data_IF_922673257469
#
_entry.id   IF_922673257469
#
_cell.length_a   1.000
_cell.length_b   1.000
_cell.length_c   1.000
_cell.angle_alpha   90.00
_cell.angle_beta   90.00
_cell.angle_gamma   90.00
#
_symmetry.space_group_name_H-M   'P 1'
#
loop_
_entity.id
_entity.type
_entity.pdbx_description
1 polymer ?
#
# COMPACT_ATOMS: atom_id res chain seq x y z
N UNK A 1 34.38 9.29 22.27
CA UNK A 1 33.29 7.57 22.15
C UNK A 1 31.68 8.00 22.57
N UNK A 2 31.04 8.36 20.96
CA UNK A 2 29.52 8.34 21.35
C UNK A 2 28.62 7.33 21.67
N UNK A 3 27.90 7.36 22.90
CA UNK A 3 26.99 6.41 23.32
C UNK A 3 26.07 6.17 22.25
N UNK A 4 26.11 5.27 21.48
CA UNK A 4 25.28 4.58 20.86
C UNK A 4 24.07 3.95 21.92
N UNK A 5 22.95 4.95 21.92
CA UNK A 5 21.61 4.45 22.63
C UNK A 5 21.15 3.27 22.26
N UNK A 6 20.73 2.30 22.90
CA UNK A 6 19.59 1.36 22.54
C UNK A 6 18.58 1.99 21.95
N UNK A 7 18.19 1.58 21.00
CA UNK A 7 16.78 2.16 20.59
C UNK A 7 16.25 0.99 21.30
N UNK A 8 15.04 1.41 21.92
CA UNK A 8 14.39 0.57 22.84
C UNK A 8 13.47 -0.29 22.39
N UNK A 9 13.19 -1.40 22.69
CA UNK A 9 12.04 -2.48 21.49
C UNK A 9 11.16 -1.43 21.05
N UNK A 10 10.36 -0.87 22.32
CA UNK A 10 9.22 -0.27 21.52
C UNK A 10 9.30 0.88 20.52
N UNK A 11 10.29 1.43 20.91
CA UNK A 11 10.41 2.81 19.55
C UNK A 11 10.85 2.05 18.35
N UNK A 12 11.41 0.97 18.13
CA UNK A 12 11.23 0.00 16.75
C UNK A 12 10.26 -0.58 16.35
N UNK A 13 9.32 -1.06 17.23
CA UNK A 13 7.87 -1.30 17.16
C UNK A 13 6.81 -0.49 16.54
N UNK A 14 7.38 0.69 17.34
CA UNK A 14 6.16 2.10 16.88
C UNK A 14 7.02 2.10 15.22
N UNK A 15 8.19 2.18 15.06
CA UNK A 15 8.55 2.67 13.69
C UNK A 15 8.36 1.77 12.85
N UNK A 16 8.75 0.49 13.08
CA UNK A 16 7.94 -0.89 12.39
C UNK A 16 6.06 -0.61 12.42
N UNK A 17 5.54 -0.31 12.79
CA UNK A 17 4.32 -0.16 12.71
C UNK A 17 4.20 1.03 12.05
N UNK A 18 4.47 1.98 11.97
CA UNK A 18 4.29 3.20 11.42
C UNK A 18 4.88 3.11 9.65
N UNK A 19 5.98 2.50 9.30
CA UNK A 19 6.65 2.09 8.09
C UNK A 19 5.70 1.51 7.30
N UNK A 20 5.82 0.22 8.15
CA UNK A 20 5.11 -1.35 7.51
C UNK A 20 3.84 -1.27 7.39
N UNK A 21 2.66 -0.19 8.29
CA UNK A 21 1.20 -0.05 8.48
C UNK A 21 0.87 0.46 6.70
N UNK A 22 1.80 1.59 6.21
CA UNK A 22 1.48 2.16 4.92
C UNK A 22 1.82 1.45 3.72
N UNK A 23 3.07 0.56 3.80
CA UNK A 23 3.05 -0.80 2.46
C UNK A 23 2.63 -2.19 2.52
N UNK A 24 2.19 -2.69 3.67
CA UNK A 24 1.69 -3.58 3.74
C UNK A 24 0.04 -3.72 3.82
N UNK A 25 -0.49 -2.75 4.25
CA UNK A 25 -2.43 -2.65 3.80
C UNK A 25 -2.57 -2.62 2.37
N UNK A 26 -1.03 -1.85 1.68
CA UNK A 26 -1.77 -1.55 -0.06
C UNK A 26 -2.09 -2.86 -0.86
N UNK A 27 -1.53 -3.87 -1.16
CA UNK A 27 -1.60 -5.08 -1.65
C UNK A 27 -2.92 -5.73 -1.64
N UNK A 28 -3.50 -5.37 0.01
CA UNK A 28 -5.00 -6.17 0.13
C UNK A 28 -6.59 -5.38 -0.64
N UNK A 29 -6.09 -4.00 -0.51
CA UNK A 29 -6.99 -2.84 -1.27
C UNK A 29 -6.80 -3.66 -2.51
N UNK A 30 -5.60 -3.38 -3.24
CA UNK A 30 -5.19 -3.73 -4.58
C UNK A 30 -6.06 -4.53 -5.40
N UNK A 31 -5.83 -5.65 -4.72
CA UNK A 31 -6.07 -7.15 -4.83
C UNK A 31 -7.77 -7.37 -5.11
N UNK A 32 -8.45 -6.36 -3.73
CA UNK A 32 -9.94 -6.16 -3.84
C UNK A 32 -10.29 -5.44 -5.42
N UNK A 33 -9.68 -4.43 -5.41
CA UNK A 33 -9.79 -3.03 -6.74
C UNK A 33 -9.91 -4.39 -8.12
N UNK A 34 -8.64 -4.78 -8.29
CA UNK A 34 -8.79 -5.71 -9.20
C UNK A 34 -9.74 -6.87 -9.16
N UNK A 35 -10.06 -7.57 -8.10
CA UNK A 35 -11.22 -8.48 -8.63
C UNK A 35 -12.49 -8.11 -8.57
N UNK A 36 -12.90 -6.74 -8.49
CA UNK A 36 -13.98 -5.98 -8.45
C UNK A 36 -14.24 -5.67 -9.43
N UNK A 37 -12.63 -4.70 -10.17
CA UNK A 37 -13.09 -4.31 -11.44
C UNK A 37 -13.17 -5.22 -12.45
N UNK A 38 -12.79 -6.62 -12.34
CA UNK A 38 -12.72 -7.89 -13.34
C UNK A 38 -14.42 -8.77 -13.28
N UNK A 39 -15.05 -8.00 -12.58
CA UNK A 39 -16.21 -8.74 -12.62
C UNK A 39 -16.34 -9.29 -11.09
N UNK A 40 -16.27 -9.57 -10.17
CA UNK A 40 -15.73 -10.26 -8.98
C UNK A 40 -15.43 -11.49 -8.92
N UNK A 41 -15.94 -12.35 -8.04
CA UNK A 41 -15.22 -13.64 -7.46
C UNK A 41 -15.79 -14.73 -8.91
N UNK A 42 -16.61 -14.39 -9.39
CA UNK A 42 -17.17 -15.15 -10.35
C UNK A 42 -16.90 -15.47 -11.66
N UNK A 43 -15.98 -14.43 -12.21
CA UNK A 43 -15.07 -13.81 -13.59
C UNK A 43 -13.55 -14.26 -12.87
N UNK A 44 -13.56 -15.00 -12.15
CA UNK A 44 -11.78 -15.09 -11.64
C UNK A 44 -11.60 -16.09 -12.31
N UNK A 45 -10.42 -16.67 -12.58
CA UNK A 45 -9.70 -17.98 -12.93
C UNK A 45 -8.27 -18.24 -11.94
N UNK A 46 -7.82 -19.36 -11.51
CA UNK A 46 -6.76 -19.15 -10.75
C UNK A 46 -5.45 -18.48 -11.98
N UNK A 47 -5.79 -18.76 -12.80
CA UNK A 47 -3.94 -18.14 -13.73
C UNK A 47 -4.34 -16.46 -13.93
N UNK A 48 -5.95 -15.76 -13.37
CA UNK A 48 -5.76 -14.18 -13.00
C UNK A 48 -5.23 -14.40 -11.89
N UNK A 49 -5.38 -15.39 -10.88
CA UNK A 49 -4.88 -14.50 -9.43
C UNK A 49 -3.51 -14.79 -9.50
N UNK A 50 -2.88 -15.72 -9.65
CA UNK A 50 -1.33 -16.25 -9.97
C UNK A 50 -0.96 -14.62 -10.68
N UNK A 51 -1.35 -14.67 -12.00
CA UNK A 51 -1.18 -13.34 -12.43
C UNK A 51 -0.74 -12.03 -11.49
N UNK A 52 -1.90 -11.81 -11.18
CA UNK A 52 -2.15 -10.60 -10.37
C UNK A 52 -1.29 -11.02 -9.21
N UNK A 53 -0.99 -11.81 -8.59
CA UNK A 53 -0.26 -11.77 -7.22
C UNK A 53 1.56 -11.75 -7.79
N UNK A 54 1.79 -12.20 -9.35
CA UNK A 54 3.38 -12.20 -9.75
C UNK A 54 2.98 -10.79 -10.09
N UNK A 55 2.44 -10.04 -10.99
CA UNK A 55 2.25 -8.32 -10.97
C UNK A 55 2.87 -8.16 -9.65
N UNK A 56 2.23 -7.46 -8.71
CA UNK A 56 2.05 -6.82 -7.61
C UNK A 56 3.84 -7.21 -6.95
N UNK A 57 3.72 -8.79 -6.88
CA UNK A 57 4.93 -8.80 -6.24
C UNK A 57 6.04 -8.38 -7.52
N UNK A 58 6.46 -8.48 -8.47
CA UNK A 58 7.43 -7.95 -8.87
C UNK A 58 7.58 -6.51 -9.46
N UNK A 59 5.91 -5.63 -9.69
CA UNK A 59 6.18 -4.40 -9.36
C UNK A 59 6.89 -4.18 -8.29
N UNK A 60 6.33 -4.35 -6.74
CA UNK A 60 6.91 -4.08 -5.84
C UNK A 60 8.39 -4.17 -5.95
N UNK A 61 9.13 -5.46 -6.46
CA UNK A 61 10.11 -5.81 -6.33
C UNK A 61 11.14 -4.96 -7.12
N UNK A 62 10.65 -4.99 -8.01
CA UNK A 62 11.47 -3.97 -9.29
C UNK A 62 10.86 -2.51 -8.95
N UNK A 63 10.31 -1.57 -8.35
CA UNK A 63 10.61 -0.16 -7.54
C UNK A 63 11.14 0.25 -6.76
N UNK A 64 10.90 -1.30 -5.84
CA UNK A 64 11.97 -0.97 -4.59
C UNK A 64 13.37 -0.77 -4.79
N UNK A 65 13.50 -1.85 -5.43
CA UNK A 65 14.80 -2.41 -6.05
C UNK A 65 15.36 -0.75 -6.77
N UNK A 66 14.61 -0.29 -7.92
CA UNK A 66 15.46 0.65 -8.74
C UNK A 66 15.21 2.03 -8.39
N UNK A 67 14.11 2.19 -7.64
CA UNK A 67 13.97 3.53 -7.31
C UNK A 67 14.89 3.68 -6.06
N UNK A 68 14.69 3.21 -5.34
CA UNK A 68 15.29 3.21 -3.62
C UNK A 68 16.84 2.68 -3.97
N UNK A 69 16.80 1.50 -4.41
CA UNK A 69 18.19 1.03 -3.98
C UNK A 69 19.41 1.05 -4.95
N UNK A 70 18.96 1.84 -6.28
CA UNK A 70 19.76 1.96 -7.30
C UNK A 70 20.22 3.25 -7.54
N UNK A 71 18.86 4.43 -7.64
CA UNK A 71 18.64 5.54 -7.61
C UNK A 71 18.81 6.39 -6.43
N UNK A 72 18.07 6.08 -5.29
CA UNK A 72 17.91 6.97 -4.31
C UNK A 72 19.28 7.09 -3.17
N UNK A 73 19.79 5.41 -3.25
CA UNK A 73 20.71 5.25 -2.61
C UNK A 73 22.55 5.20 -3.18
N UNK A 74 22.27 5.10 -4.59
CA UNK A 74 23.69 5.62 -5.12
C UNK A 74 23.33 7.47 -5.51
N UNK A 75 22.62 8.00 -5.39
CA UNK A 75 22.32 9.78 -5.11
C UNK A 75 22.79 9.68 -3.89
N UNK A 76 23.88 9.69 -3.42
CA UNK A 76 24.80 10.36 -2.29
C UNK A 76 25.49 11.49 -2.75
N UNK A 77 25.13 12.64 -1.94
CA UNK A 77 26.28 13.58 -2.02
C UNK A 77 26.99 14.15 -0.83
N UNK A 78 28.08 13.77 -0.87
CA UNK A 78 29.17 13.67 0.40
C UNK A 78 28.83 13.59 1.67
N UNK A 79 27.76 12.25 1.58
CA UNK A 79 27.27 12.07 3.08
C UNK A 79 25.94 12.07 3.86
N UNK A 80 25.52 13.42 2.78
CA UNK A 80 23.81 13.64 2.81
C UNK A 80 22.92 12.69 2.42
N UNK A 81 22.17 11.52 2.54
CA UNK A 81 21.89 10.86 1.87
C UNK A 81 20.38 11.20 2.14
N UNK A 82 19.80 11.54 1.09
CA UNK A 82 18.12 10.96 1.07
C UNK A 82 17.42 12.00 0.20
N UNK A 83 16.07 11.64 -0.03
CA UNK A 83 15.23 12.72 -1.40
C UNK A 83 15.50 14.24 -1.15
N UNK A 84 15.95 14.95 0.17
CA UNK A 84 16.12 15.94 0.57
C UNK A 84 17.53 16.38 -0.34
N UNK A 85 18.38 15.64 -0.79
CA UNK A 85 19.53 15.92 -1.73
C UNK A 85 19.37 16.26 -2.97
N UNK A 86 18.66 15.37 -3.18
CA UNK A 86 17.88 15.50 -4.78
C UNK A 86 17.47 16.56 -4.78
N UNK A 87 16.12 16.81 -3.69
CA UNK A 87 15.29 18.06 -4.07
C UNK A 87 16.13 19.60 -4.03
N UNK A 88 17.35 19.59 -3.44
CA UNK A 88 17.72 20.36 -3.38
C UNK A 88 19.34 20.63 -4.18
N UNK A 89 19.62 20.04 -5.02
CA UNK A 89 20.69 19.31 -6.32
C UNK A 89 19.17 19.92 -8.03
N UNK A 90 17.91 19.83 -7.54
CA UNK A 90 17.19 19.95 -8.81
C UNK A 90 16.75 21.67 -8.80
N UNK A 91 16.52 21.99 -7.75
CA UNK A 91 16.45 23.35 -7.65
C UNK A 91 17.78 24.01 -8.27
N UNK A 92 18.79 23.38 -8.39
CA UNK A 92 20.33 24.76 -8.57
C UNK A 92 20.32 24.62 -9.83
N UNK A 93 19.69 23.41 -10.99
CA UNK A 93 19.99 23.24 -12.16
C UNK A 93 19.23 23.81 -13.13
N UNK A 94 17.92 24.38 -12.88
CA UNK A 94 17.29 25.37 -14.07
C UNK A 94 16.01 26.22 -13.71
N UNK A 95 15.95 27.13 -14.10
CA UNK A 95 14.53 27.83 -13.92
C UNK A 95 13.14 26.77 -14.73
N UNK A 96 13.66 26.06 -15.05
CA UNK A 96 12.30 25.23 -16.27
C UNK A 96 12.23 23.76 -14.95
N UNK A 97 12.99 23.23 -14.09
CA UNK A 97 12.57 22.08 -13.09
C UNK A 97 11.89 22.40 -12.04
N UNK A 98 11.56 24.10 -11.92
CA UNK A 98 10.42 24.18 -11.11
C UNK A 98 9.19 23.92 -11.38
N UNK A 99 8.27 23.66 -12.95
CA UNK A 99 7.54 23.51 -12.83
C UNK A 99 6.77 22.13 -12.25
N UNK A 100 7.83 20.56 -13.19
CA UNK A 100 7.80 19.30 -12.79
C UNK A 100 7.81 19.40 -11.48
N UNK A 101 8.91 19.81 -10.47
CA UNK A 101 9.02 20.00 -9.40
C UNK A 101 7.66 20.16 -8.30
N UNK A 102 6.90 21.42 -8.49
CA UNK A 102 5.45 21.97 -7.85
C UNK A 102 4.24 20.49 -8.59
N UNK A 103 4.74 20.32 -9.60
CA UNK A 103 3.50 18.89 -9.74
C UNK A 103 3.50 18.03 -9.15
N UNK A 104 4.96 17.47 -8.73
CA UNK A 104 5.36 16.30 -7.87
C UNK A 104 5.52 16.76 -6.77
N UNK A 105 5.49 17.45 -5.97
CA UNK A 105 5.07 18.16 -5.17
C UNK A 105 3.42 18.43 -4.47
N UNK A 106 2.45 18.71 -5.38
CA UNK A 106 1.42 18.79 -5.29
C UNK A 106 1.01 16.93 -5.60
N UNK A 107 1.44 16.81 -6.17
CA UNK A 107 1.18 14.99 -6.33
C UNK A 107 1.02 14.55 -5.29
N UNK A 108 2.32 14.33 -4.22
CA UNK A 108 2.58 14.04 -3.17
C UNK A 108 1.88 14.60 -2.06
N UNK A 109 1.04 15.63 -1.94
CA UNK A 109 0.35 16.65 -1.59
C UNK A 109 -1.04 15.54 -1.45
N UNK A 110 -1.53 15.43 -2.93
CA UNK A 110 -2.48 14.71 -3.61
C UNK A 110 -2.78 13.53 -2.54
N UNK A 111 -1.72 12.45 -2.79
CA UNK A 111 -1.90 11.09 -2.44
C UNK A 111 -1.68 10.88 -1.00
N UNK A 112 -0.91 12.04 -0.15
CA UNK A 112 -1.13 12.46 1.56
C UNK A 112 -2.75 12.28 1.95
N UNK A 113 -3.69 12.89 1.62
CA UNK A 113 -4.84 13.28 1.59
C UNK A 113 -5.67 12.02 0.91
N UNK A 114 -5.46 10.90 -0.06
CA UNK A 114 -6.07 10.07 -0.75
C UNK A 114 -5.92 8.50 0.11
N UNK A 115 -5.06 8.47 0.64
CA UNK A 115 -4.32 7.30 1.49
C UNK A 115 -5.36 7.20 1.88
N UNK A 116 -5.62 7.90 3.46
CA UNK A 116 -6.63 7.51 4.68
C UNK A 116 -7.96 7.55 4.09
N UNK A 117 -8.68 8.17 2.92
CA UNK A 117 -9.50 7.90 2.38
C UNK A 117 -10.04 6.60 1.92
N UNK A 118 -9.16 6.38 1.09
CA UNK A 118 -9.56 5.38 0.49
C UNK A 118 -9.11 4.17 1.10
N UNK A 119 -7.97 3.63 2.26
CA UNK A 119 -8.04 2.85 3.09
C UNK A 119 -8.83 2.79 3.56
N UNK A 120 -9.74 3.50 4.86
CA UNK A 120 -10.92 3.35 5.76
C UNK A 120 -12.07 2.70 4.56
N UNK A 121 -12.47 3.73 3.60
CA UNK A 121 -13.33 3.27 2.76
C UNK A 121 -13.37 1.57 2.17
N UNK A 122 -11.96 1.15 1.74
CA UNK A 122 -11.93 -0.07 1.42
C UNK A 122 -12.28 -1.20 2.39
N UNK A 123 -11.42 -0.67 3.51
CA UNK A 123 -11.91 -1.46 4.94
C UNK A 123 -13.15 -1.94 5.41
N UNK A 124 -14.17 -0.61 5.10
CA UNK A 124 -15.81 -1.15 5.69
C UNK A 124 -16.10 -1.64 4.57
N UNK A 125 -15.51 -1.22 3.42
CA UNK A 125 -16.34 -1.79 2.27
C UNK A 125 -15.93 -3.65 2.40
N UNK A 126 -14.68 -4.05 2.93
CA UNK A 126 -14.32 -5.05 3.17
C UNK A 126 -15.51 -6.00 4.24
N UNK A 127 -15.80 -5.30 5.45
CA UNK A 127 -16.37 -5.62 5.85
C UNK A 127 -17.57 -5.93 5.80
N UNK A 128 -18.19 -5.62 4.55
CA UNK A 128 -19.53 -5.53 3.76
C UNK A 128 -19.61 -7.05 3.26
N UNK A 129 -18.39 -7.98 3.20
CA UNK A 129 -18.13 -8.95 2.60
C UNK A 129 -18.32 -10.21 3.62
N UNK A 130 -19.09 -9.93 4.79
CA UNK A 130 -18.97 -11.07 5.43
C UNK A 130 -20.62 -10.40 6.37
N UNK A 131 -21.28 -12.18 6.33
CA UNK A 131 -22.65 -12.05 6.02
C UNK A 131 -23.31 -11.29 7.63
N UNK A 132 -22.77 -10.96 8.37
CA UNK A 132 -23.59 -10.27 9.34
C UNK A 132 -23.41 -8.61 9.06
N UNK A 133 -22.27 -8.61 8.12
CA UNK A 133 -22.40 -6.82 8.29
C UNK A 133 -22.90 -6.43 6.90
N UNK A 134 -22.50 -7.34 6.57
CA UNK A 134 -24.17 -7.32 5.17
C UNK A 134 -25.19 -6.88 5.27
N UNK A 135 -25.75 -7.68 5.78
CA UNK A 135 -27.22 -7.65 6.72
C UNK A 135 -27.59 -5.96 7.44
N UNK A 136 -26.42 -5.49 7.81
CA UNK A 136 -26.36 -3.98 8.53
C UNK A 136 -26.08 -2.90 7.49
N UNK A 137 -25.24 -3.29 5.94
CA UNK A 137 -24.97 -2.08 5.56
C UNK A 137 -25.68 -2.19 3.83
N UNK A 138 -26.26 -3.81 3.77
CA UNK A 138 -27.09 -3.71 2.06
C UNK A 138 -26.04 -3.68 1.10
N UNK A 139 -26.61 -2.83 0.42
CA UNK A 139 -26.09 -2.78 -1.08
C UNK A 139 -26.20 -1.31 -1.38
N UNK A 140 -26.25 -0.33 0.00
CA UNK A 140 -26.55 1.34 0.05
C UNK A 140 -24.50 1.72 0.21
N UNK A 141 -24.31 2.29 -0.92
CA UNK A 141 -22.89 2.89 -0.58
C UNK A 141 -23.04 4.37 -0.12
N UNK A 142 -23.81 4.84 0.02
CA UNK A 142 -24.42 5.81 1.20
C UNK A 142 -23.67 5.65 2.41
N UNK A 143 -24.60 4.32 3.09
CA UNK A 143 -24.18 3.91 4.41
C UNK A 143 -22.45 3.79 4.62
N UNK A 144 -21.63 3.32 3.67
CA UNK A 144 -20.43 3.15 3.41
C UNK A 144 -19.72 4.78 3.96
N UNK A 145 -20.14 5.12 2.74
CA UNK A 145 -19.64 6.37 3.00
C UNK A 145 -20.04 7.36 4.30
N UNK A 146 -20.91 7.10 4.79
CA UNK A 146 -21.72 7.79 5.99
C UNK A 146 -20.58 7.32 7.11
N UNK A 147 -20.06 6.07 7.33
CA UNK A 147 -19.42 5.30 8.26
C UNK A 147 -18.31 5.39 8.03
N UNK A 148 -17.45 6.14 6.86
CA UNK A 148 -15.70 6.37 6.33
C UNK A 148 -15.94 8.07 7.20
N UNK A 149 -16.77 8.60 7.05
CA UNK A 149 -16.38 10.31 7.17
C UNK A 149 -16.89 10.04 8.41
N UNK A 150 -17.60 9.53 9.24
CA UNK A 150 -17.44 9.77 10.45
C UNK A 150 -16.28 8.97 11.19
N UNK A 151 -15.29 7.96 10.74
CA UNK A 151 -14.28 7.32 11.02
C UNK A 151 -13.33 8.24 10.84
N UNK A 152 -12.99 9.08 9.74
CA UNK A 152 -12.37 10.03 9.31
C UNK A 152 -12.15 11.45 10.24
N UNK A 153 -13.47 11.07 10.63
CA UNK A 153 -13.85 12.53 11.37
C UNK A 153 -13.49 12.40 13.10
N UNK A 154 -13.32 11.26 13.20
CA UNK A 154 -12.77 10.58 14.98
C UNK A 154 -11.78 10.54 14.75
N UNK A 155 -10.97 9.85 13.42
CA UNK A 155 -9.37 9.93 13.68
C UNK A 155 -8.65 11.29 13.32
N UNK A 156 -9.34 11.90 12.85
CA UNK A 156 -8.37 13.33 12.97
C UNK A 156 -9.00 14.46 13.83
N UNK A 157 -9.89 14.31 14.63
CA UNK A 157 -10.46 14.39 15.53
C UNK A 157 -9.12 14.72 16.26
N UNK A 158 -9.21 13.39 16.95
CA UNK A 158 -8.67 12.83 17.73
C UNK A 158 -6.48 13.02 17.53
N UNK A 159 -6.29 13.64 16.47
CA UNK A 159 -4.67 13.59 16.39
C UNK A 159 -4.53 15.11 16.77
N UNK A 160 -5.60 15.79 16.87
CA UNK A 160 -5.47 17.03 17.72
C UNK A 160 -4.92 17.49 19.23
N UNK A 161 -5.25 16.03 19.63
CA UNK A 161 -4.75 16.01 21.29
C UNK A 161 -3.18 14.97 21.44
N UNK A 162 -2.86 15.10 20.09
CA UNK A 162 -1.31 14.80 20.27
C UNK A 162 -1.03 13.51 19.30
N UNK A 163 -0.32 13.29 18.13
CA UNK A 163 -0.04 12.87 17.30
C UNK A 163 1.23 11.12 17.97
N UNK A 164 1.37 11.92 18.90
CA UNK A 164 2.30 10.89 19.93
C UNK A 164 1.50 9.88 20.62
N UNK A 165 0.86 9.81 20.81
CA UNK A 165 -0.47 8.96 21.66
C UNK A 165 -1.21 8.24 20.49
N UNK A 166 -1.42 8.45 19.50
CA UNK A 166 -2.02 7.76 18.10
C UNK A 166 -0.74 6.65 17.80
N UNK A 167 0.78 7.57 17.56
CA UNK A 167 1.43 6.44 17.19
C UNK A 167 2.35 5.45 17.90
N UNK A 168 2.14 5.42 19.49
CA UNK A 168 2.42 4.31 20.38
C UNK A 168 1.56 3.48 20.37
N UNK A 169 0.02 3.88 20.25
CA UNK A 169 -0.95 2.51 20.21
C UNK A 169 -0.62 2.02 18.46
N UNK A 170 -0.43 2.89 17.86
CA UNK A 170 -0.33 2.03 16.27
C UNK A 170 0.41 0.78 16.26
N UNK A 171 1.81 0.79 17.04
CA UNK A 171 3.21 -0.44 16.73
C UNK A 171 2.28 -1.36 17.78
N UNK A 172 1.66 -1.51 18.16
CA UNK A 172 1.24 -2.98 18.54
C UNK A 172 -0.18 -3.62 17.69
N UNK A 173 -1.11 -2.72 17.97
CA UNK A 173 -1.89 -3.03 16.47
C UNK A 173 -1.79 -3.34 15.46
N UNK A 174 -0.56 -2.97 14.43
CA UNK A 174 -0.18 -3.18 13.33
C UNK A 174 0.90 -4.54 13.58
N UNK A 175 1.49 -4.84 14.59
CA UNK A 175 2.27 -5.71 14.96
C UNK A 175 1.25 -7.18 15.23
N UNK A 176 0.15 -6.84 15.95
CA UNK A 176 -0.98 -7.94 16.24
C UNK A 176 -1.54 -7.95 14.90
N UNK A 177 -1.67 -7.27 13.82
CA UNK A 177 -2.22 -7.07 12.62
C UNK A 177 -1.34 -8.25 11.68
N UNK A 178 -0.15 -7.92 11.52
CA UNK A 178 0.59 -8.39 10.88
C UNK A 178 1.02 -9.86 11.42
N UNK A 179 0.78 -10.37 12.60
CA UNK A 179 0.80 -11.68 13.26
C UNK A 179 -0.06 -12.77 12.66
N UNK A 180 -0.97 -11.96 12.88
CA UNK A 180 -2.89 -12.40 12.20
C UNK A 180 -3.04 -12.66 11.36
N UNK A 181 -2.44 -11.75 10.48
CA UNK A 181 -1.92 -12.16 8.42
C UNK A 181 -1.23 -12.83 8.55
N UNK A 182 -0.02 -13.04 8.80
CA UNK A 182 1.26 -14.23 8.42
C UNK A 182 0.66 -15.61 9.00
N UNK A 183 -0.27 -15.62 10.28
CA UNK A 183 -0.78 -16.75 10.82
C UNK A 183 -1.69 -17.41 9.75
N UNK A 184 -2.49 -16.32 9.68
CA UNK A 184 -3.53 -16.96 8.17
C UNK A 184 -3.14 -17.13 7.28
N UNK A 185 -2.14 -16.35 6.59
CA UNK A 185 -1.47 -16.82 5.52
C UNK A 185 -0.71 -17.95 5.21
N UNK A 186 -0.11 -17.85 6.44
CA UNK A 186 0.76 -19.69 6.70
C UNK A 186 -0.05 -20.80 6.63
N UNK A 187 -1.14 -20.64 6.77
CA UNK A 187 -2.11 -21.49 7.22
C UNK A 187 -2.32 -21.91 6.01
N UNK A 188 -3.26 -21.20 4.92
CA UNK A 188 -3.72 -21.13 3.69
C UNK A 188 -2.67 -21.32 2.39
N UNK A 189 -1.86 -20.84 3.09
CA UNK A 189 -0.48 -21.26 1.89
C UNK A 189 0.00 -22.45 2.11
N UNK A 190 -0.24 -23.14 2.96
CA UNK A 190 0.27 -24.74 3.31
C UNK A 190 -0.98 -25.40 2.74
N UNK A 191 -1.95 -25.44 2.39
CA UNK A 191 -2.81 -25.71 1.65
C UNK A 191 -2.32 -26.22 0.35
N UNK A 192 -2.22 -25.38 -0.07
CA UNK A 192 -2.03 -24.42 -1.60
C UNK A 192 -0.49 -24.37 -1.66
N UNK A 193 0.44 -24.95 -2.50
CA UNK A 193 1.65 -24.74 -3.10
C UNK A 193 1.74 -24.24 -4.08
N UNK A 194 0.45 -24.20 -4.92
CA UNK A 194 0.54 -23.60 -6.57
C UNK A 194 0.91 -22.21 -6.89
N UNK A 195 0.67 -21.59 -4.97
CA UNK A 195 0.57 -20.04 -5.01
C UNK A 195 2.23 -19.77 -5.11
N UNK A 196 2.99 -20.56 -5.10
CA UNK A 196 4.61 -20.62 -5.45
C UNK A 196 5.15 -20.13 -6.47
N UNK A 197 4.22 -20.59 -7.96
CA UNK A 197 4.35 -20.33 -9.08
C UNK A 197 4.01 -18.85 -9.29
N UNK A 198 3.47 -17.97 -8.78
CA UNK A 198 3.14 -16.65 -8.76
C UNK A 198 4.55 -16.06 -8.74
N UNK A 199 5.35 -16.50 -8.44
CA UNK A 199 6.84 -15.77 -8.36
C UNK A 199 7.50 -15.71 -9.27
N UNK A 200 7.36 -16.76 -10.58
CA UNK A 200 7.78 -16.55 -11.83
C UNK A 200 6.93 -15.37 -12.72
N UNK A 201 7.56 -14.57 -13.26
CA UNK A 201 7.44 -13.19 -13.71
C UNK A 201 6.70 -13.12 -15.57
N UNK A 202 6.65 -14.85 -15.98
CA UNK A 202 6.04 -15.13 -16.72
C UNK A 202 4.81 -14.50 -16.71
N UNK A 203 3.34 -15.41 -15.12
CA UNK A 203 2.37 -15.13 -14.99
C UNK A 203 2.04 -13.36 -15.16
N UNK A 204 2.76 -12.81 -14.57
CA UNK A 204 2.66 -11.28 -14.67
C UNK A 204 2.39 -10.82 -16.30
N UNK A 205 3.64 -11.40 -17.12
CA UNK A 205 3.41 -10.80 -18.54
C UNK A 205 2.46 -11.43 -19.09
N UNK A 206 2.47 -12.51 -18.98
CA UNK A 206 0.67 -13.59 -19.63
C UNK A 206 -0.69 -12.87 -19.18
N UNK A 207 -0.62 -12.15 -18.22
CA UNK A 207 -1.94 -11.73 -17.30
C UNK A 207 -2.03 -10.10 -18.42
N UNK A 208 -1.44 -9.43 -18.07
CA UNK A 208 -1.21 -8.31 -19.12
C UNK A 208 -1.27 -8.15 -20.72
N UNK A 209 -0.83 -9.25 -21.42
CA UNK A 209 -0.99 -9.94 -22.56
C UNK A 209 -2.40 -10.73 -22.88
N UNK A 210 -3.28 -11.47 -22.34
CA UNK A 210 -4.41 -11.96 -22.21
C UNK A 210 -5.17 -11.18 -23.06
N UNK A 211 -5.90 -11.62 -23.63
CA UNK A 211 -7.11 -10.89 -24.64
C UNK A 211 -8.65 -11.06 -23.82
N UNK A 212 -8.14 -12.14 -22.66
CA UNK A 212 -9.62 -12.42 -21.54
C UNK A 212 -9.50 -11.32 -20.29
N UNK A 213 -8.00 -10.11 -20.07
CA UNK A 213 -8.13 -9.51 -19.03
C UNK A 213 -8.94 -7.99 -19.73
N UNK A 214 -10.26 -7.86 -19.42
CA UNK A 214 -11.65 -7.12 -19.55
C UNK A 214 -9.82 -5.50 -19.30
N UNK A 215 -9.50 -5.18 -18.07
CA UNK A 215 -8.83 -4.61 -17.72
C UNK A 215 -7.53 -4.17 -18.68
N UNK A 216 -7.05 -5.50 -19.71
CA UNK A 216 -5.47 -5.39 -20.21
C UNK A 216 -4.76 -4.29 -19.15
N UNK A 217 -3.86 -3.70 -19.94
CA UNK A 217 -3.07 -2.84 -19.86
C UNK A 217 -3.12 -2.07 -18.31
N UNK A 218 -4.51 -1.23 -17.95
CA UNK A 218 -5.27 -0.36 -17.16
C UNK A 218 -5.26 -1.42 -15.48
N UNK A 219 -5.02 -2.65 -15.43
CA UNK A 219 -4.52 -3.22 -14.83
C UNK A 219 -3.28 -2.75 -13.64
N UNK A 220 -2.72 -2.28 -14.62
CA UNK A 220 -1.16 -1.30 -14.14
C UNK A 220 -1.56 -0.46 -13.17
N UNK A 221 -2.13 0.56 -13.41
CA UNK A 221 -2.70 1.65 -12.56
C UNK A 221 -3.29 1.36 -11.36
N UNK A 222 -3.47 -0.24 -11.39
CA UNK A 222 -4.54 -0.26 -9.35
C UNK A 222 -3.22 -1.58 -9.19
N UNK A 223 -2.72 -1.53 -9.84
CA UNK A 223 -1.62 -2.15 -9.14
C UNK A 223 -0.23 -1.24 -8.68
N UNK A 224 0.06 -0.18 -9.62
CA UNK A 224 0.39 0.98 -8.90
C UNK A 224 0.37 1.41 -7.65
N UNK A 225 -0.74 1.51 -7.25
CA UNK A 225 -1.53 1.79 -5.91
C UNK A 225 -0.79 0.71 -4.83
N UNK A 226 -0.52 -0.47 -5.14
CA UNK A 226 0.25 -1.36 -4.36
C UNK A 226 1.37 -0.59 -3.85
N UNK A 227 2.22 0.15 -4.44
CA UNK A 227 3.49 0.82 -3.90
C UNK A 227 3.25 2.34 -3.62
N UNK A 228 1.80 2.73 -3.34
CA UNK A 228 1.49 4.01 -2.40
C UNK A 228 1.59 3.59 -1.08
N UNK A 229 2.78 4.26 -0.31
CA UNK A 229 2.72 3.97 0.83
C UNK A 229 4.42 3.96 1.08
#
# INVERSE_FOLDING_TARGET
>A
MSKKGKLPAAGLLVAMGVVYGDIGTSPLYVMKAIVEGNGGLQTINQDFILGTISLIFWTLTLLTTIKYVLIALNADNHGEGGIFSLYTLVRKQGKYLIIPAMIGGAALLADGVLTPAVTVTTAIEGLRGVPLFYETFGNNQNVIMIITLVILLVLFGLQRFGTDVVGKAFGPVMFLWFTFLGGVGLLNFSQDLSMIRALNPMYAIQLILNPDNHLGILILGNIFLATTG
#
